data_IF_021127751036
#
_entry.id   IF_021127751036
#
_cell.length_a   1.000
_cell.length_b   1.000
_cell.length_c   1.000
_cell.angle_alpha   90.00
_cell.angle_beta   90.00
_cell.angle_gamma   90.00
#
_symmetry.space_group_name_H-M   'P 1'
#
loop_
_entity.id
_entity.type
_entity.pdbx_description
1 polymer ?
#
# COMPACT_ATOMS: atom_id res chain seq x y z
N UNK A 1 61.08 -37.74 -41.18
CA UNK A 1 60.16 -37.45 -39.60
C UNK A 1 60.07 -36.15 -38.98
N UNK A 2 61.24 -34.97 -39.52
CA UNK A 2 61.31 -33.66 -39.00
C UNK A 2 59.78 -32.79 -39.30
N UNK A 3 59.42 -32.83 -40.93
CA UNK A 3 58.43 -31.60 -41.09
C UNK A 3 56.88 -31.99 -40.25
N UNK A 4 56.69 -32.80 -39.86
CA UNK A 4 55.42 -33.58 -39.67
C UNK A 4 55.46 -33.25 -37.59
N UNK A 5 56.00 -33.09 -37.40
CA UNK A 5 56.81 -32.79 -35.73
C UNK A 5 56.76 -31.19 -35.62
N UNK A 6 57.36 -30.73 -36.27
CA UNK A 6 57.29 -28.80 -36.25
C UNK A 6 56.02 -28.18 -36.43
N UNK A 7 55.10 -28.94 -37.28
CA UNK A 7 53.48 -28.39 -37.75
C UNK A 7 53.29 -28.67 -36.91
N UNK A 8 53.23 -29.89 -35.76
CA UNK A 8 52.47 -30.04 -34.70
C UNK A 8 52.66 -28.74 -33.48
N UNK A 9 54.06 -28.53 -33.54
CA UNK A 9 53.96 -27.80 -32.33
C UNK A 9 53.67 -26.42 -32.88
N UNK A 10 53.67 -26.12 -33.71
CA UNK A 10 53.26 -24.28 -34.40
C UNK A 10 51.99 -24.37 -34.24
N UNK A 11 51.13 -25.31 -34.61
CA UNK A 11 50.14 -25.09 -34.13
C UNK A 11 49.28 -25.43 -32.71
N UNK A 12 50.08 -26.25 -32.01
CA UNK A 12 50.01 -26.16 -30.71
C UNK A 12 49.99 -24.76 -29.91
N UNK A 13 51.42 -24.21 -30.23
CA UNK A 13 51.89 -22.82 -29.48
C UNK A 13 51.25 -21.87 -29.93
N UNK A 14 49.76 -21.77 -31.53
CA UNK A 14 49.33 -20.99 -31.79
C UNK A 14 47.56 -21.20 -31.43
N UNK A 15 47.34 -22.66 -30.80
CA UNK A 15 45.88 -22.46 -29.77
C UNK A 15 46.47 -22.04 -28.74
N UNK A 16 47.84 -22.38 -27.81
CA UNK A 16 48.04 -21.95 -26.91
C UNK A 16 47.83 -20.25 -26.57
N UNK A 17 48.51 -19.78 -27.53
CA UNK A 17 48.23 -18.37 -27.99
C UNK A 17 46.72 -17.69 -28.10
N UNK A 18 46.36 -18.31 -28.85
CA UNK A 18 44.60 -17.98 -29.00
C UNK A 18 43.77 -18.00 -27.59
N UNK A 19 44.43 -19.54 -26.78
CA UNK A 19 43.33 -19.33 -25.67
C UNK A 19 43.82 -18.34 -24.26
N UNK A 20 45.55 -17.95 -24.26
CA UNK A 20 45.87 -17.21 -23.59
C UNK A 20 45.28 -15.43 -23.70
N UNK A 21 45.17 -15.15 -25.19
CA UNK A 21 43.85 -13.89 -25.89
C UNK A 21 42.80 -13.98 -25.28
N UNK A 22 42.17 -15.01 -25.29
CA UNK A 22 40.51 -15.38 -25.17
C UNK A 22 40.45 -15.12 -23.35
N UNK A 23 40.97 -15.69 -22.92
CA UNK A 23 40.90 -15.55 -21.06
C UNK A 23 41.76 -13.98 -21.09
N UNK A 24 43.04 -13.82 -21.21
CA UNK A 24 42.78 -12.14 -21.10
C UNK A 24 41.57 -10.92 -21.24
N UNK A 25 40.61 -11.47 -22.97
CA UNK A 25 39.81 -10.61 -22.72
C UNK A 25 38.22 -10.75 -22.10
N UNK A 26 38.42 -12.14 -21.34
CA UNK A 26 37.42 -12.70 -20.58
C UNK A 26 37.35 -11.68 -18.90
N UNK A 27 38.93 -11.94 -18.89
CA UNK A 27 39.17 -10.86 -17.68
C UNK A 27 39.27 -9.50 -17.91
N UNK A 28 39.33 -8.66 -18.90
CA UNK A 28 39.43 -7.50 -19.42
C UNK A 28 37.56 -7.27 -19.40
N UNK A 29 36.99 -8.07 -19.36
CA UNK A 29 35.51 -7.72 -19.94
C UNK A 29 34.90 -7.47 -18.69
N UNK A 30 35.21 -8.70 -17.70
CA UNK A 30 34.47 -8.74 -16.32
C UNK A 30 35.07 -7.53 -15.55
N UNK A 31 36.47 -7.01 -15.92
CA UNK A 31 36.82 -6.35 -14.56
C UNK A 31 36.13 -4.41 -15.32
N UNK A 32 35.84 -4.19 -16.23
CA UNK A 32 35.26 -2.91 -16.78
C UNK A 32 32.94 -2.80 -16.65
N UNK A 33 32.97 -4.66 -16.83
CA UNK A 33 31.58 -4.32 -16.04
C UNK A 33 31.18 -3.98 -14.59
N UNK A 34 32.14 -4.80 -13.77
CA UNK A 34 32.72 -4.37 -12.47
C UNK A 34 32.80 -3.14 -12.14
N UNK A 35 33.87 -2.23 -13.15
CA UNK A 35 33.48 -0.82 -12.80
C UNK A 35 32.29 0.15 -13.24
N UNK A 36 31.50 -0.25 -14.18
CA UNK A 36 30.19 0.02 -14.88
C UNK A 36 29.03 -0.81 -13.48
N UNK A 37 29.00 -0.98 -13.20
CA UNK A 37 28.27 -1.92 -11.88
C UNK A 37 28.64 -0.81 -10.59
N UNK A 38 29.61 -0.34 -10.11
CA UNK A 38 30.70 0.61 -9.28
C UNK A 38 29.73 1.81 -9.57
N UNK A 39 29.83 2.32 -10.87
CA UNK A 39 29.83 3.62 -11.23
C UNK A 39 28.14 4.17 -10.95
N UNK A 40 27.61 2.97 -11.89
CA UNK A 40 26.16 3.09 -11.45
C UNK A 40 25.57 3.31 -9.89
N UNK A 41 26.33 2.25 -9.20
CA UNK A 41 25.86 1.87 -7.58
C UNK A 41 26.51 3.32 -7.16
N UNK A 42 27.00 4.19 -7.26
CA UNK A 42 27.73 5.59 -7.13
C UNK A 42 26.49 6.70 -7.81
N UNK A 43 26.29 6.30 -9.45
CA UNK A 43 25.25 7.91 -9.12
C UNK A 43 23.55 7.36 -8.54
N UNK A 44 23.45 5.84 -8.29
CA UNK A 44 21.76 5.50 -7.52
C UNK A 44 22.22 6.02 -6.13
N UNK A 45 23.46 5.96 -5.81
CA UNK A 45 23.73 6.73 -4.14
C UNK A 45 22.95 8.04 -4.50
N UNK A 46 23.71 8.58 -4.77
CA UNK A 46 23.84 10.48 -5.50
C UNK A 46 22.12 10.34 -5.41
N UNK A 47 21.02 9.71 -6.64
CA UNK A 47 19.91 10.12 -6.85
C UNK A 47 18.95 9.82 -5.92
N UNK A 48 19.29 8.92 -4.68
CA UNK A 48 18.18 8.78 -3.68
C UNK A 48 18.61 9.59 -2.63
N UNK A 49 19.71 10.09 -2.19
CA UNK A 49 20.03 11.27 -1.20
C UNK A 49 19.55 12.37 -1.85
N UNK A 50 19.62 12.85 -3.24
CA UNK A 50 19.00 13.85 -3.70
C UNK A 50 17.15 14.20 -3.72
N UNK A 51 16.95 13.25 -4.07
CA UNK A 51 14.92 13.23 -3.92
C UNK A 51 15.08 13.06 -2.26
N UNK A 52 15.31 12.60 -1.38
CA UNK A 52 15.08 12.83 -0.20
C UNK A 52 15.56 14.21 0.40
N UNK A 53 16.68 14.74 -0.06
CA UNK A 53 17.00 16.29 0.17
C UNK A 53 15.86 17.07 -0.32
N UNK A 54 15.15 16.44 -1.61
CA UNK A 54 14.16 17.70 -2.10
C UNK A 54 12.78 17.79 -1.38
N UNK A 55 12.54 16.54 -1.01
CA UNK A 55 11.68 16.10 -0.03
C UNK A 55 11.53 17.21 1.18
N UNK A 56 12.80 16.91 2.12
CA UNK A 56 12.96 17.87 3.67
C UNK A 56 12.93 18.86 3.18
N UNK A 57 13.18 19.28 2.38
CA UNK A 57 13.42 20.47 1.49
C UNK A 57 11.70 21.36 1.38
N UNK A 58 11.43 20.58 0.56
CA UNK A 58 10.06 21.04 0.17
C UNK A 58 8.66 20.53 1.28
N UNK A 59 9.37 19.88 2.24
CA UNK A 59 8.04 19.92 3.86
C UNK A 59 8.50 21.17 4.27
N UNK A 60 10.05 21.90 4.29
CA UNK A 60 9.98 22.85 4.91
C UNK A 60 9.56 24.45 4.49
N UNK A 61 9.58 24.37 3.17
CA UNK A 61 8.89 25.61 2.38
C UNK A 61 7.71 25.53 2.48
N UNK A 62 6.92 24.58 3.16
CA UNK A 62 5.82 24.25 3.49
C UNK A 62 5.40 24.66 5.07
N UNK A 63 6.16 24.48 5.69
CA UNK A 63 6.01 24.55 7.59
C UNK A 63 5.61 23.26 7.69
N UNK A 64 5.81 22.03 7.03
CA UNK A 64 5.23 20.78 7.60
C UNK A 64 6.52 20.16 8.47
N UNK A 65 6.49 19.71 9.50
CA UNK A 65 7.26 19.36 10.38
C UNK A 65 6.89 17.52 10.20
N UNK A 66 7.76 16.41 10.10
CA UNK A 66 7.53 15.56 10.18
C UNK A 66 7.91 14.96 11.80
N UNK A 67 7.10 13.84 12.35
CA UNK A 67 6.93 13.50 13.21
C UNK A 67 7.75 12.05 13.43
N UNK A 68 9.08 11.99 13.79
CA UNK A 68 9.41 10.86 14.23
C UNK A 68 9.01 9.69 15.67
N UNK A 69 7.75 10.13 16.06
CA UNK A 69 7.63 9.89 17.54
C UNK A 69 7.23 8.26 16.98
N UNK A 70 7.07 7.22 17.04
CA UNK A 70 6.58 5.89 16.75
C UNK A 70 5.50 5.56 17.70
N UNK A 71 5.04 6.22 18.53
CA UNK A 71 3.90 6.23 19.08
C UNK A 71 2.58 7.27 18.69
N UNK A 72 2.26 6.45 17.62
CA UNK A 72 0.95 7.26 17.02
C UNK A 72 0.15 7.66 18.21
N UNK A 73 -0.01 8.64 17.68
CA UNK A 73 -1.69 9.48 19.08
C UNK A 73 -2.83 9.09 18.12
N UNK A 74 -3.17 8.22 17.35
CA UNK A 74 -3.85 7.45 16.55
C UNK A 74 -4.61 6.00 17.17
N UNK A 75 -5.63 6.58 18.02
CA UNK A 75 -6.27 5.55 18.70
C UNK A 75 -6.91 4.68 17.40
N UNK A 76 -6.13 3.07 17.16
CA UNK A 76 -6.93 2.52 16.68
C UNK A 76 -8.20 2.11 17.21
N UNK A 77 -8.94 1.27 17.03
CA UNK A 77 -10.31 0.87 17.50
C UNK A 77 -10.03 0.27 16.87
N UNK A 78 -9.75 -1.35 17.17
CA UNK A 78 -8.95 -2.73 17.23
C UNK A 78 -10.53 -3.27 16.74
N UNK A 79 -11.82 -2.78 16.68
CA UNK A 79 -13.48 -3.48 16.88
C UNK A 79 -13.94 -3.92 15.43
N UNK A 80 -12.98 -3.92 14.14
CA UNK A 80 -13.82 -4.46 12.97
C UNK A 80 -13.54 -5.59 12.67
N UNK A 81 -12.81 -5.85 13.08
CA UNK A 81 -12.46 -7.51 12.46
C UNK A 81 -13.05 -8.61 12.75
N UNK A 82 -13.43 -9.34 11.97
CA UNK A 82 -14.50 -10.86 12.14
C UNK A 82 -13.30 -11.38 13.34
N UNK A 83 -13.57 -11.62 14.42
CA UNK A 83 -12.65 -11.79 15.87
C UNK A 83 -12.51 -13.69 15.48
N UNK A 84 -13.54 -13.73 15.34
CA UNK A 84 -13.47 -15.85 14.70
C UNK A 84 -13.28 -15.83 13.78
N UNK A 85 -13.16 -15.42 12.73
CA UNK A 85 -12.41 -15.59 11.16
C UNK A 85 -10.96 -15.40 11.45
N UNK A 86 -10.63 -13.96 12.32
CA UNK A 86 -8.95 -13.59 12.53
C UNK A 86 -8.27 -14.94 12.83
N UNK A 87 -9.06 -15.57 13.69
CA UNK A 87 -8.12 -16.52 14.73
C UNK A 87 -7.66 -17.52 13.99
N UNK A 88 -8.43 -18.28 13.02
CA UNK A 88 -7.95 -19.01 11.79
C UNK A 88 -6.95 -18.88 11.19
N UNK A 89 -6.69 -17.43 10.62
CA UNK A 89 -5.94 -17.47 10.02
C UNK A 89 -4.15 -17.63 10.49
N UNK A 90 -3.87 -17.49 11.25
CA UNK A 90 -2.73 -18.17 12.22
C UNK A 90 -2.70 -19.75 12.07
N UNK A 91 -3.66 -20.39 11.56
CA UNK A 91 -3.34 -22.21 11.29
C UNK A 91 -3.36 -21.87 9.94
N UNK A 92 -3.36 -21.19 8.85
CA UNK A 92 -2.75 -21.13 7.46
C UNK A 92 -1.34 -21.04 6.88
N UNK A 93 -0.91 -22.84 7.34
CA UNK A 93 0.51 -23.07 6.62
C UNK A 93 -0.13 -23.91 5.28
N UNK A 94 -0.68 -24.27 4.98
CA UNK A 94 -0.81 -25.13 4.02
C UNK A 94 -2.06 -24.97 2.91
N UNK A 95 -1.70 -25.15 2.09
CA UNK A 95 -3.24 -25.06 0.81
C UNK A 95 -4.44 -25.47 1.75
N UNK A 96 -4.31 -26.36 2.22
CA UNK A 96 -5.41 -27.73 3.27
C UNK A 96 -6.37 -26.89 4.05
N UNK A 97 -5.22 -26.08 4.80
CA UNK A 97 -5.57 -25.03 5.56
C UNK A 97 -6.21 -24.19 5.46
N UNK A 98 -5.99 -23.52 3.91
CA UNK A 98 -6.67 -22.01 3.30
C UNK A 98 -7.60 -22.61 3.28
N UNK A 99 -7.78 -23.76 2.40
CA UNK A 99 -9.33 -24.12 2.03
C UNK A 99 -10.40 -24.52 3.05
N UNK A 100 -9.81 -25.16 4.00
CA UNK A 100 -10.44 -25.00 5.53
C UNK A 100 -11.51 -23.80 6.14
N UNK A 101 -10.40 -22.94 5.76
CA UNK A 101 -10.48 -21.62 6.60
C UNK A 101 -11.07 -20.77 5.41
N UNK A 102 -11.57 -20.74 3.99
CA UNK A 102 -12.41 -20.51 3.12
C UNK A 102 -13.77 -20.84 3.06
N UNK A 103 -13.76 -21.81 3.38
CA UNK A 103 -15.12 -22.47 3.85
C UNK A 103 -15.46 -21.97 5.12
N UNK A 104 -14.49 -21.99 6.15
CA UNK A 104 -15.31 -21.39 7.30
C UNK A 104 -15.59 -20.36 7.23
N UNK A 105 -15.05 -19.31 6.59
CA UNK A 105 -15.73 -17.85 6.14
C UNK A 105 -16.25 -17.70 5.42
N UNK A 106 -16.80 -19.19 3.88
CA UNK A 106 -17.81 -18.62 3.41
C UNK A 106 -19.57 -18.92 4.52
N UNK A 107 -19.07 -19.81 5.36
CA UNK A 107 -20.05 -20.19 6.46
C UNK A 107 -20.93 -19.54 7.34
N UNK A 108 -19.53 -18.41 7.59
CA UNK A 108 -19.96 -17.37 8.40
C UNK A 108 -21.46 -16.66 8.22
N UNK A 109 -21.92 -16.61 8.98
CA UNK A 109 -23.17 -15.65 9.04
C UNK A 109 -22.54 -14.10 9.44
N UNK A 110 -22.66 -13.25 8.69
CA UNK A 110 -22.53 -11.74 9.51
C UNK A 110 -23.82 -11.34 10.01
N UNK A 111 -23.71 -10.84 11.20
CA UNK A 111 -24.96 -10.39 11.96
C UNK A 111 -24.76 -8.19 11.22
N UNK A 112 -23.77 -8.03 10.59
CA UNK A 112 -24.24 -6.64 10.52
C UNK A 112 -23.33 -6.25 9.37
N UNK A 113 -23.74 -5.20 8.57
CA UNK A 113 -23.60 -5.05 6.91
C UNK A 113 -21.82 -4.48 6.81
N UNK A 114 -21.06 -4.47 7.82
CA UNK A 114 -19.98 -4.23 8.55
C UNK A 114 -19.16 -5.96 8.40
N UNK A 115 -19.71 -6.42 8.60
CA UNK A 115 -18.96 -7.98 9.14
C UNK A 115 -19.10 -8.62 7.61
N UNK A 116 -20.69 -8.37 6.54
CA UNK A 116 -20.78 -8.66 5.81
C UNK A 116 -19.55 -8.16 4.81
N UNK A 117 -19.16 -6.84 4.46
CA UNK A 117 -17.77 -6.46 3.42
C UNK A 117 -16.87 -6.67 4.28
N UNK A 118 -15.97 -6.95 5.31
CA UNK A 118 -14.90 -7.81 5.93
C UNK A 118 -15.06 -9.49 5.35
N UNK A 119 -16.00 -9.76 5.43
CA UNK A 119 -15.89 -11.44 5.43
C UNK A 119 -15.46 -11.02 3.62
N UNK A 120 -16.62 -10.31 3.04
CA UNK A 120 -16.25 -10.15 1.98
C UNK A 120 -15.02 -9.75 0.84
N UNK A 121 -14.32 -9.05 1.67
CA UNK A 121 -12.49 -8.72 1.47
C UNK A 121 -12.37 -9.71 1.74
N UNK A 122 -11.96 -10.54 3.05
CA UNK A 122 -11.20 -11.52 3.08
C UNK A 122 -11.19 -12.67 1.75
N UNK A 123 -12.66 -13.10 1.25
CA UNK A 123 -12.81 -13.85 0.41
C UNK A 123 -12.33 -13.94 -0.78
N UNK A 124 -12.17 -12.70 -1.28
CA UNK A 124 -11.83 -12.06 -2.68
C UNK A 124 -10.25 -12.23 -2.45
N UNK A 125 -9.83 -11.77 -1.05
CA UNK A 125 -7.81 -12.29 -1.23
C UNK A 125 -8.15 -13.56 -0.62
N UNK A 126 -8.41 -14.47 -0.03
CA UNK A 126 -8.21 -16.02 -0.20
C UNK A 126 -8.56 -16.76 -1.02
N UNK A 127 -9.58 -16.54 -2.04
CA UNK A 127 -10.14 -17.25 -3.29
C UNK A 127 -9.13 -16.63 -4.42
N UNK A 128 -8.00 -15.74 -4.09
CA UNK A 128 -7.02 -15.20 -5.56
C UNK A 128 -6.07 -16.06 -4.75
N UNK A 129 -5.54 -16.65 -3.09
CA UNK A 129 -4.47 -17.82 -3.05
C UNK A 129 -5.04 -19.10 -3.88
N UNK A 130 -6.11 -19.56 -3.85
CA UNK A 130 -6.44 -21.01 -4.16
C UNK A 130 -6.67 -20.98 -5.37
N UNK A 131 -7.52 -19.99 -5.95
CA UNK A 131 -8.03 -20.32 -7.70
C UNK A 131 -6.87 -19.46 -8.60
N UNK A 132 -5.74 -18.67 -8.15
CA UNK A 132 -5.34 -18.01 -9.23
C UNK A 132 -4.09 -17.93 -8.40
N UNK A 133 -3.55 -18.64 -7.90
CA UNK A 133 -1.61 -18.66 -7.20
C UNK A 133 -0.74 -17.84 -7.77
N UNK A 134 -0.38 -18.45 -9.15
CA UNK A 134 0.24 -18.02 -10.07
C UNK A 134 0.66 -16.15 -10.04
N UNK A 135 -0.75 -15.76 -9.76
CA UNK A 135 -0.84 -13.65 -9.72
C UNK A 135 0.29 -13.38 -8.65
N UNK A 136 0.66 -14.47 -7.86
CA UNK A 136 1.76 -13.41 -6.70
C UNK A 136 2.90 -14.15 -7.05
N UNK A 137 3.22 -15.23 -7.93
CA UNK A 137 4.14 -14.78 -8.62
C UNK A 137 5.41 -14.68 -9.10
N UNK A 138 6.60 -14.10 -8.82
CA UNK A 138 8.00 -13.40 -9.23
C UNK A 138 7.51 -13.20 -11.00
N UNK A 139 7.80 -13.90 -11.61
CA UNK A 139 7.19 -13.76 -13.39
C UNK A 139 5.98 -13.09 -13.85
N UNK A 140 5.07 -12.98 -12.89
CA UNK A 140 3.66 -11.95 -13.29
C UNK A 140 4.03 -10.90 -12.17
N UNK A 141 4.27 -10.97 -11.10
CA UNK A 141 4.62 -9.61 -10.48
C UNK A 141 5.47 -8.94 -11.06
N UNK A 142 6.78 -8.84 -12.02
CA UNK A 142 7.42 -8.36 -12.78
C UNK A 142 7.03 -7.47 -13.86
N UNK A 143 6.09 -8.47 -14.74
CA UNK A 143 5.19 -7.88 -15.70
C UNK A 143 3.79 -6.67 -15.28
N UNK A 144 3.78 -7.08 -14.29
CA UNK A 144 2.89 -6.04 -14.23
C UNK A 144 2.72 -4.61 -14.02
N UNK A 145 1.90 -4.12 -14.66
CA UNK A 145 1.55 -2.53 -15.01
C UNK A 145 1.61 -1.68 -13.04
N UNK A 146 1.34 -0.42 -12.99
CA UNK A 146 0.44 0.14 -11.95
C UNK A 146 -0.63 -0.27 -11.95
N UNK A 147 -1.41 0.05 -13.15
CA UNK A 147 -2.68 -0.36 -13.39
C UNK A 147 -2.81 -1.70 -12.95
N UNK A 148 -2.22 -2.69 -12.71
CA UNK A 148 -2.35 -3.82 -13.26
C UNK A 148 -2.74 -3.75 -11.33
N UNK A 149 -1.81 -3.46 -10.61
CA UNK A 149 -1.81 -3.62 -8.82
C UNK A 149 -3.44 -2.64 -8.39
N UNK A 150 -3.45 -1.22 -9.13
CA UNK A 150 -4.47 -0.36 -8.46
C UNK A 150 -5.63 -0.99 -9.13
N UNK A 151 -6.35 -1.96 -10.06
CA UNK A 151 -7.25 -2.56 -10.71
C UNK A 151 -7.48 -4.17 -9.82
N UNK A 152 -6.42 -5.11 -9.86
CA UNK A 152 -6.32 -6.09 -9.71
C UNK A 152 -6.38 -6.43 -7.83
N UNK A 153 -6.02 -5.68 -7.26
CA UNK A 153 -5.67 -6.25 -6.05
C UNK A 153 -6.35 -5.00 -5.26
N UNK A 154 -6.35 -3.77 -5.20
CA UNK A 154 -6.69 -2.59 -4.46
C UNK A 154 -8.13 -2.22 -4.78
N UNK A 155 -8.19 -1.63 -5.70
CA UNK A 155 -9.40 -1.08 -6.24
C UNK A 155 -10.91 -1.43 -5.54
N UNK A 156 -10.85 -3.01 -5.80
CA UNK A 156 -12.08 -3.69 -5.11
C UNK A 156 -12.68 -3.60 -3.56
N UNK A 157 -11.42 -3.94 -2.65
CA UNK A 157 -10.59 -4.18 -1.32
C UNK A 157 -11.60 -2.33 -0.92
N UNK A 158 -10.81 -1.19 -1.78
CA UNK A 158 -11.55 0.28 -1.38
C UNK A 158 -12.67 0.32 -1.89
N UNK A 159 -13.23 -0.05 -2.39
CA UNK A 159 -14.73 0.56 -3.10
C UNK A 159 -15.53 -0.55 -2.37
N UNK A 160 -15.50 -1.72 -1.83
CA UNK A 160 -16.15 -2.77 -1.15
C UNK A 160 -16.09 -1.78 0.27
N UNK A 161 -15.16 -1.64 0.91
CA UNK A 161 -15.07 -0.53 2.41
C UNK A 161 -15.70 0.75 2.21
N UNK A 162 -14.90 1.39 1.55
CA UNK A 162 -15.19 2.87 1.70
C UNK A 162 -16.05 3.51 0.80
N UNK A 163 -16.11 2.98 -0.57
CA UNK A 163 -17.67 3.05 -1.31
C UNK A 163 -18.58 3.03 -0.78
N UNK A 164 -18.87 1.53 -0.37
CA UNK A 164 -20.28 1.62 0.54
C UNK A 164 -21.32 2.88 1.28
N UNK A 165 -19.93 3.90 1.10
CA UNK A 165 -20.84 4.67 1.96
C UNK A 165 -21.02 5.69 1.13
N UNK A 166 -22.91 6.24 0.97
CA UNK A 166 -23.24 7.45 0.34
C UNK A 166 -22.47 8.66 0.07
N UNK A 167 -21.87 8.70 1.57
CA UNK A 167 -21.63 10.07 1.64
C UNK A 167 -20.01 10.04 1.41
N UNK A 168 -19.61 8.96 0.76
CA UNK A 168 -17.97 9.12 0.04
C UNK A 168 -18.12 8.46 -1.18
N UNK A 169 -17.38 9.21 -1.83
CA UNK A 169 -17.04 8.90 -3.17
C UNK A 169 -15.65 8.87 -3.17
N UNK A 170 -14.69 7.67 -4.29
CA UNK A 170 -13.62 7.19 -4.40
C UNK A 170 -13.19 7.58 -5.67
N UNK A 171 -12.47 8.35 -6.16
CA UNK A 171 -12.33 9.53 -7.22
C UNK A 171 -11.02 8.60 -7.55
N UNK A 172 -10.36 7.69 -9.05
CA UNK A 172 -9.33 7.25 -9.71
C UNK A 172 -8.66 7.22 -10.66
N UNK A 173 -7.71 7.49 -10.78
CA UNK A 173 -6.81 7.81 -12.12
C UNK A 173 -6.30 9.21 -11.75
N UNK A 174 -5.86 9.98 -12.74
CA UNK A 174 -5.29 11.45 -12.51
C UNK A 174 -6.17 12.51 -12.33
N UNK A 175 -7.32 12.66 -11.17
CA UNK A 175 -7.84 13.19 -10.89
C UNK A 175 -7.27 14.68 -9.99
N UNK A 176 -7.94 15.66 -10.00
CA UNK A 176 -7.10 17.22 -9.98
C UNK A 176 -8.48 17.61 -8.56
N UNK A 177 -7.63 17.74 -7.76
CA UNK A 177 -8.27 18.76 -6.40
C UNK A 177 -9.08 20.15 -6.65
N UNK A 178 -10.23 20.18 -6.55
CA UNK A 178 -10.61 21.81 -6.27
C UNK A 178 -10.29 22.66 -5.71
N UNK A 179 -10.03 22.11 -4.49
CA UNK A 179 -8.83 23.03 -3.32
C UNK A 179 -7.18 23.32 -3.97
N UNK A 180 -6.57 22.34 -4.48
CA UNK A 180 -5.60 22.33 -5.19
C UNK A 180 -5.34 23.54 -6.57
N UNK A 181 -6.53 23.33 -7.36
CA UNK A 181 -6.96 24.57 -8.49
C UNK A 181 -7.14 25.66 -7.83
N UNK A 182 -7.81 25.93 -6.64
CA UNK A 182 -7.96 27.35 -6.34
C UNK A 182 -6.75 27.93 -5.64
N UNK A 183 -5.45 27.22 -5.39
CA UNK A 183 -4.13 27.70 -5.05
C UNK A 183 -3.18 27.87 -6.06
N UNK A 184 -3.77 27.42 -7.76
CA UNK A 184 -2.95 27.67 -8.81
C UNK A 184 -1.94 26.03 -8.63
N UNK A 185 -2.13 25.30 -8.39
CA UNK A 185 -1.34 23.94 -8.74
C UNK A 185 -2.49 22.83 -9.04
N UNK A 186 -1.78 22.02 -9.77
CA UNK A 186 -2.14 21.14 -10.72
C UNK A 186 -2.19 19.82 -10.60
N UNK A 187 -2.31 19.13 -9.67
CA UNK A 187 -2.02 17.76 -9.01
C UNK A 187 -2.72 16.79 -9.15
N UNK A 188 -1.82 15.74 -10.07
CA UNK A 188 -2.56 14.62 -10.49
C UNK A 188 -2.68 13.73 -9.71
N UNK A 189 -3.41 13.02 -8.68
CA UNK A 189 -3.40 12.15 -7.30
C UNK A 189 -4.44 10.31 -7.89
N UNK A 190 -3.96 9.65 -8.10
CA UNK A 190 -4.40 8.54 -8.49
C UNK A 190 -5.21 7.66 -7.56
N UNK A 191 -5.51 8.32 -6.28
CA UNK A 191 -6.87 8.21 -5.58
C UNK A 191 -7.09 9.65 -4.68
N UNK A 192 -8.27 9.51 -5.33
CA UNK A 192 -9.16 10.73 -3.75
C UNK A 192 -10.27 10.11 -3.13
N UNK A 193 -10.39 10.51 -2.03
CA UNK A 193 -12.08 10.04 -1.05
C UNK A 193 -12.46 11.46 -1.18
N UNK A 194 -13.30 11.77 -1.39
CA UNK A 194 -14.53 12.94 -1.22
C UNK A 194 -15.43 12.87 -0.84
N UNK A 195 -15.77 14.00 0.44
CA UNK A 195 -17.04 13.42 1.65
C UNK A 195 -18.25 14.32 0.35
N UNK A 196 -19.02 13.85 0.78
CA UNK A 196 -20.63 14.52 0.22
C UNK A 196 -21.22 15.23 1.23
N UNK A 197 -20.99 16.15 1.66
CA UNK A 197 -21.73 16.75 2.81
C UNK A 197 -23.15 17.21 2.96
N UNK A 198 -23.51 17.26 2.02
CA UNK A 198 -24.95 18.03 1.30
C UNK A 198 -24.78 17.65 -0.46
N UNK A 199 -26.27 18.66 -1.13
CA UNK A 199 -26.25 17.94 -2.12
C UNK A 199 -25.23 18.47 -3.42
N UNK A 200 -24.38 19.58 -3.26
CA UNK A 200 -23.84 20.51 -3.59
C UNK A 200 -22.20 19.56 -3.34
N UNK A 201 -21.93 20.27 -1.94
CA UNK A 201 -20.83 20.04 -1.06
C UNK A 201 -19.98 19.59 -0.86
N UNK A 202 -18.69 19.31 -1.97
CA UNK A 202 -17.81 18.34 -1.95
C UNK A 202 -16.83 18.59 -1.14
N UNK A 203 -16.14 17.88 -0.29
CA UNK A 203 -14.45 18.14 0.13
C UNK A 203 -13.79 17.09 0.29
N UNK A 204 -12.40 17.32 -0.22
CA UNK A 204 -11.56 16.44 -0.59
C UNK A 204 -11.30 16.15 0.99
N UNK A 205 -11.31 14.29 1.16
CA UNK A 205 -11.44 13.94 2.79
C UNK A 205 -9.46 13.14 3.11
N UNK A 206 -9.46 12.73 1.47
CA UNK A 206 -8.18 11.46 1.50
C UNK A 206 -7.44 11.74 0.43
N UNK A 207 -6.32 11.91 0.32
CA UNK A 207 -5.49 11.82 -0.89
C UNK A 207 -4.30 10.09 -0.76
N UNK A 208 -4.69 9.81 -2.20
CA UNK A 208 -3.55 8.08 -2.35
C UNK A 208 -2.82 8.37 -3.85
N UNK A 209 -1.67 7.49 -3.57
CA UNK A 209 -0.99 7.98 -4.74
C UNK A 209 -0.52 6.15 -4.57
N UNK A 210 -0.30 5.89 -6.02
CA UNK A 210 -0.28 4.57 -6.44
C UNK A 210 1.49 4.55 -6.81
N UNK A 211 1.78 3.28 -6.70
CA UNK A 211 2.71 2.73 -8.24
C UNK A 211 3.07 1.56 -8.10
N UNK A 212 3.98 1.26 -9.02
CA UNK A 212 4.62 -0.47 -9.50
C UNK A 212 5.43 -0.74 -8.42
N UNK A 213 6.18 -0.02 -7.97
CA UNK A 213 7.63 -0.29 -7.51
C UNK A 213 7.85 0.27 -6.53
N UNK A 214 8.84 0.47 -5.54
CA UNK A 214 9.24 1.24 -4.02
C UNK A 214 10.31 1.71 -4.48
N UNK A 215 10.11 2.72 -5.70
CA UNK A 215 11.86 3.16 -5.40
C UNK A 215 11.88 4.70 -4.96
N UNK A 216 13.14 5.26 -4.73
CA UNK A 216 13.81 6.01 -3.56
C UNK A 216 13.50 7.45 -4.22
N UNK A 217 13.06 7.44 -5.58
CA UNK A 217 12.82 8.59 -6.36
C UNK A 217 11.37 8.56 -6.23
N UNK A 218 10.57 7.52 -6.67
CA UNK A 218 8.96 7.49 -6.75
C UNK A 218 8.42 7.75 -5.23
N UNK A 219 8.86 6.77 -3.94
CA UNK A 219 8.27 7.10 -2.72
C UNK A 219 8.56 8.47 -2.27
N UNK A 220 9.41 9.48 -2.54
CA UNK A 220 10.17 10.48 -2.48
C UNK A 220 9.09 11.67 -2.88
N UNK A 221 8.66 11.31 -3.94
CA UNK A 221 8.47 12.34 -5.24
C UNK A 221 6.68 12.54 -5.05
N UNK A 222 6.27 11.18 -5.05
CA UNK A 222 4.76 10.92 -4.90
C UNK A 222 4.28 11.32 -3.38
N UNK A 223 5.11 11.03 -1.99
CA UNK A 223 4.38 11.03 -0.64
C UNK A 223 4.58 13.13 -0.96
N UNK A 224 6.04 14.15 -1.51
CA UNK A 224 6.12 14.99 -1.60
C UNK A 224 4.87 15.60 -1.87
N UNK A 225 4.30 15.30 -2.92
CA UNK A 225 2.92 15.44 -4.00
C UNK A 225 2.24 15.25 -2.77
N UNK A 226 1.63 14.00 -2.64
CA UNK A 226 0.10 13.72 -1.75
C UNK A 226 0.33 15.02 -0.51
N UNK A 227 1.43 15.00 0.03
CA UNK A 227 1.52 15.65 1.25
C UNK A 227 1.20 17.00 0.86
N UNK A 228 1.28 17.85 -0.14
CA UNK A 228 1.24 19.37 -0.39
C UNK A 228 0.02 19.15 -0.87
N UNK A 229 -0.78 18.60 -1.38
CA UNK A 229 -2.13 18.33 -2.04
C UNK A 229 -3.18 18.06 -0.63
N UNK A 230 -2.56 16.95 0.34
CA UNK A 230 -3.24 17.32 1.62
C UNK A 230 -3.50 18.49 2.22
N UNK A 231 -1.99 18.87 2.16
CA UNK A 231 -2.19 20.81 2.58
C UNK A 231 -2.95 21.82 2.07
N UNK A 232 -3.22 21.32 0.54
CA UNK A 232 -4.21 22.23 0.06
C UNK A 232 -5.48 22.18 0.75
N UNK A 233 -5.90 20.79 0.79
CA UNK A 233 -7.38 20.01 1.48
C UNK A 233 -7.33 20.76 2.76
N UNK A 234 -6.30 20.40 3.67
CA UNK A 234 -6.59 21.05 5.17
C UNK A 234 -6.81 22.39 5.24
N UNK A 235 -6.22 22.78 4.62
CA UNK A 235 -6.45 24.51 4.52
C UNK A 235 -7.62 24.70 4.10
N UNK A 236 -8.15 24.13 2.65
CA UNK A 236 -9.65 24.88 2.38
C UNK A 236 -10.39 24.13 3.45
N UNK A 237 -10.25 23.01 3.85
CA UNK A 237 -11.54 22.96 4.67
C UNK A 237 -11.39 23.62 5.94
N UNK A 238 -10.31 24.11 7.02
CA UNK A 238 -10.31 25.11 7.63
C UNK A 238 -11.09 26.45 7.49
N UNK A 239 -10.52 26.45 6.00
CA UNK A 239 -12.00 28.17 5.48
C UNK A 239 -13.04 27.74 5.37
N UNK A 240 -13.74 26.56 5.11
CA UNK A 240 -15.08 26.34 5.13
C UNK A 240 -15.50 26.12 6.30
N UNK A 241 -14.74 26.18 7.47
CA UNK A 241 -15.25 26.00 8.99
C UNK A 241 -15.31 27.57 9.86
N UNK A 242 -15.74 28.31 9.39
CA UNK A 242 -15.87 29.49 10.13
C UNK A 242 -15.88 29.62 11.81
N UNK A 243 -16.78 29.07 12.14
CA UNK A 243 -16.94 28.94 13.31
C UNK A 243 -16.18 27.77 14.36
N UNK A 244 -15.30 27.21 13.34
CA UNK A 244 -14.59 26.26 14.35
C UNK A 244 -13.42 27.10 15.69
N UNK A 245 -13.78 26.63 16.54
CA UNK A 245 -12.78 26.64 17.60
C UNK A 245 -11.15 26.48 17.60
N UNK A 246 -10.36 27.47 18.26
CA UNK A 246 -8.73 27.19 18.02
C UNK A 246 -8.63 25.95 18.67
N UNK A 247 -9.19 25.39 19.26
CA UNK A 247 -8.92 24.47 20.26
C UNK A 247 -9.35 23.25 19.79
N UNK A 248 -10.34 23.21 18.54
CA UNK A 248 -10.40 21.83 17.59
C UNK A 248 -9.68 22.06 16.10
N UNK A 249 -9.24 22.86 16.11
CA UNK A 249 -8.34 22.78 14.58
C UNK A 249 -7.29 21.92 14.54
N UNK A 250 -6.43 21.41 15.57
CA UNK A 250 -5.70 20.47 15.61
C UNK A 250 -6.22 18.95 15.80
N UNK A 251 -7.27 18.27 16.02
CA UNK A 251 -8.49 17.47 15.35
C UNK A 251 -8.75 17.05 14.63
N UNK A 252 -8.19 18.13 13.05
CA UNK A 252 -8.75 17.50 11.96
C UNK A 252 -7.35 16.77 11.34
N UNK A 253 -7.37 16.11 10.69
CA UNK A 253 -6.76 14.84 10.22
C UNK A 253 -6.69 14.33 8.89
N UNK A 254 -5.95 14.99 7.92
CA UNK A 254 -6.20 14.65 6.56
C UNK A 254 -5.62 13.11 6.38
N UNK A 255 -5.93 12.47 6.47
CA UNK A 255 -5.03 10.48 5.46
C UNK A 255 -4.79 10.56 4.44
N UNK A 256 -3.29 10.70 4.28
CA UNK A 256 -2.72 10.11 2.59
C UNK A 256 -2.01 8.77 2.81
N UNK A 257 -2.33 7.96 2.06
CA UNK A 257 -2.31 6.32 1.74
C UNK A 257 -1.62 6.68 0.34
N UNK A 258 -0.68 6.14 0.97
CA UNK A 258 0.88 5.93 -0.59
C UNK A 258 0.99 4.18 -0.68
N UNK A 259 0.78 3.01 -1.65
CA UNK A 259 0.66 2.32 -2.44
C UNK A 259 2.25 1.80 -3.04
N UNK A 260 2.75 1.19 -3.05
CA UNK A 260 3.90 0.51 -4.10
C UNK A 260 3.93 -0.69 -3.90
N UNK A 261 3.61 -1.02 -5.35
CA UNK A 261 2.67 -2.69 -5.63
C UNK A 261 1.94 -3.37 -4.54
N UNK A 262 2.49 -4.73 -3.38
CA UNK A 262 1.72 -4.87 -2.40
C UNK A 262 1.99 -4.24 -1.07
N UNK A 263 2.43 -2.91 -0.99
CA UNK A 263 2.86 -2.83 0.46
C UNK A 263 2.09 -1.37 0.11
N UNK A 264 1.86 -0.68 1.35
CA UNK A 264 1.35 0.67 1.60
C UNK A 264 1.62 1.18 2.76
N UNK A 265 1.32 2.49 3.20
CA UNK A 265 1.49 3.32 4.14
C UNK A 265 0.25 4.16 4.52
N UNK A 266 -0.15 4.23 5.50
CA UNK A 266 -0.80 5.52 5.84
C UNK A 266 -0.16 7.13 7.02
N UNK A 267 0.11 7.70 6.08
CA UNK A 267 0.31 8.69 6.62
C UNK A 267 -1.06 9.61 7.08
N UNK A 268 -0.55 11.08 8.01
CA UNK A 268 -1.77 11.69 8.30
C UNK A 268 -0.99 13.12 8.52
N UNK A 269 -1.66 14.24 8.16
CA UNK A 269 -1.46 15.88 7.67
C UNK A 269 -2.61 16.45 8.98
N UNK A 270 -1.62 17.19 9.82
CA UNK A 270 -2.50 17.97 10.55
C UNK A 270 -1.98 19.35 11.01
N UNK A 271 -2.56 20.35 11.85
CA UNK A 271 -1.91 21.44 11.96
C UNK A 271 -2.50 21.89 13.62
N UNK A 272 -1.35 21.43 14.18
CA UNK A 272 -1.06 21.10 16.03
C UNK A 272 -1.20 22.72 16.34
N UNK A 273 -0.82 23.20 16.04
CA UNK A 273 -0.57 24.75 16.16
C UNK A 273 -0.64 26.17 15.14
N UNK A 274 -0.64 27.29 14.87
CA UNK A 274 -0.92 28.09 14.35
C UNK A 274 0.13 27.73 12.89
N UNK A 275 0.11 27.77 12.19
CA UNK A 275 1.26 28.00 11.04
C UNK A 275 2.61 26.64 11.12
N UNK A 276 2.24 25.65 11.71
CA UNK A 276 2.68 24.60 12.17
C UNK A 276 2.19 23.33 11.28
N UNK A 277 2.54 22.69 10.73
CA UNK A 277 1.90 21.28 10.28
C UNK A 277 2.36 20.28 10.60
N UNK A 278 1.91 19.10 10.71
CA UNK A 278 2.59 18.28 11.25
C UNK A 278 1.69 16.65 10.17
N UNK A 279 3.16 16.13 9.62
CA UNK A 279 3.06 14.84 8.89
C UNK A 279 3.53 13.49 9.86
N UNK A 280 2.37 12.48 10.21
CA UNK A 280 2.69 11.77 11.11
C UNK A 280 2.48 10.65 10.28
N UNK A 281 3.57 9.42 10.16
CA UNK A 281 3.55 8.11 9.90
C UNK A 281 2.19 7.41 10.80
N UNK A 282 1.30 6.95 10.23
CA UNK A 282 0.92 6.24 11.38
C UNK A 282 0.67 4.49 11.32
N UNK A 283 0.94 4.08 10.48
CA UNK A 283 1.28 2.60 10.62
C UNK A 283 1.44 2.24 8.78
N UNK A 284 1.91 0.76 8.70
CA UNK A 284 2.43 0.02 7.66
C UNK A 284 1.24 -1.04 7.33
N UNK A 285 0.96 -1.18 6.21
CA UNK A 285 -0.02 -2.27 5.51
C UNK A 285 0.37 -3.15 4.58
N UNK A 286 0.16 -4.21 4.48
CA UNK A 286 0.54 -4.76 2.69
C UNK A 286 -0.87 -5.49 2.38
N UNK A 287 -1.20 -5.92 1.49
CA UNK A 287 -1.81 -7.12 0.36
C UNK A 287 -0.76 -8.48 0.95
N UNK A 288 -1.81 -8.92 1.38
CA UNK A 288 -0.80 -10.49 1.66
C UNK A 288 -0.79 -11.14 0.35
N UNK A 289 1.29 -11.46 -0.29
CA UNK A 289 0.69 -12.30 -1.44
C UNK A 289 1.58 -14.19 -1.05
N UNK A 290 1.57 -13.94 0.33
CA UNK A 290 2.07 -15.32 1.06
C UNK A 290 1.03 -16.11 1.94
N UNK A 291 0.85 -17.14 1.90
CA UNK A 291 0.25 -18.00 3.20
C UNK A 291 1.07 -17.00 4.37
N UNK A 292 2.19 -17.36 4.53
CA UNK A 292 3.15 -16.19 5.57
C UNK A 292 2.68 -14.93 6.09
N UNK A 293 1.95 -14.49 5.41
CA UNK A 293 1.56 -13.42 5.64
C UNK A 293 0.23 -12.74 6.05
N UNK A 294 -0.58 -14.15 5.58
CA UNK A 294 -1.91 -14.34 6.30
C UNK A 294 -1.89 -14.44 7.22
N UNK A 295 -1.00 -16.13 7.70
CA UNK A 295 -1.05 -16.15 9.20
C UNK A 295 -0.35 -15.56 10.24
N UNK A 296 1.00 -14.53 9.53
CA UNK A 296 1.02 -13.19 10.00
C UNK A 296 -0.25 -12.19 10.95
N UNK A 297 -1.21 -12.01 10.03
CA UNK A 297 -1.98 -11.23 10.33
C UNK A 297 -2.13 -10.19 9.31
N UNK A 298 -1.76 -10.29 8.56
CA UNK A 298 -1.50 -9.25 7.30
C UNK A 298 -2.74 -8.59 6.47
N UNK A 299 -4.13 -9.85 6.47
CA UNK A 299 -5.55 -8.99 6.49
C UNK A 299 -6.10 -8.48 7.41
N UNK A 300 -5.75 -8.67 8.58
CA UNK A 300 -6.51 -7.88 9.98
C UNK A 300 -5.84 -6.65 9.98
N UNK A 301 -4.28 -6.46 9.95
CA UNK A 301 -3.94 -4.98 9.28
C UNK A 301 -4.34 -3.95 8.67
N UNK A 302 -5.05 -5.45 7.14
CA UNK A 302 -5.49 -4.47 6.01
C UNK A 302 -6.58 -3.96 6.85
N UNK A 303 -7.43 -4.85 7.64
CA UNK A 303 -9.27 -4.35 8.18
C UNK A 303 -8.79 -3.18 8.68
N UNK A 304 -7.96 -3.19 9.58
CA UNK A 304 -7.54 -2.03 10.41
C UNK A 304 -6.63 -0.62 9.29
N UNK A 305 -6.38 -0.59 9.18
CA UNK A 305 -5.56 -0.31 7.96
C UNK A 305 -7.25 1.07 7.27
N UNK A 306 -8.24 0.12 6.75
CA UNK A 306 -9.35 0.39 5.90
C UNK A 306 -10.61 1.35 6.86
N UNK A 307 -10.56 0.68 8.09
CA UNK A 307 -11.23 0.90 9.65
C UNK A 307 -10.84 2.49 9.74
N UNK A 308 -8.98 2.70 10.09
CA UNK A 308 -8.79 3.57 10.49
C UNK A 308 -8.94 4.89 9.63
N UNK A 309 -9.11 4.66 8.36
CA UNK A 309 -9.34 5.54 7.04
C UNK A 309 -10.73 6.12 7.01
N UNK A 310 -11.57 4.94 7.25
CA UNK A 310 -12.88 5.21 7.46
C UNK A 310 -13.71 6.41 8.72
N UNK A 311 -12.56 6.26 10.03
CA UNK A 311 -12.98 6.82 10.78
C UNK A 311 -12.46 8.09 11.10
N UNK A 312 -11.19 8.45 10.22
CA UNK A 312 -11.03 9.67 9.81
C UNK A 312 -11.93 10.53 9.08
N UNK A 313 -12.01 10.03 8.16
CA UNK A 313 -13.55 10.45 7.29
C UNK A 313 -14.73 10.70 7.94
N UNK A 314 -15.17 9.81 9.11
CA UNK A 314 -16.11 10.29 9.89
C UNK A 314 -15.97 11.74 10.63
N UNK A 315 -14.82 11.24 11.44
CA UNK A 315 -14.25 12.80 11.83
C UNK A 315 -14.37 14.08 11.34
N UNK A 316 -13.88 13.93 10.30
CA UNK A 316 -13.98 15.16 9.58
C UNK A 316 -14.91 15.39 9.20
N UNK A 317 -16.28 14.64 8.54
CA UNK A 317 -17.42 14.90 8.36
C UNK A 317 -18.07 15.21 9.71
N UNK A 318 -18.07 14.90 10.46
CA UNK A 318 -18.84 15.23 12.49
C UNK A 318 -18.15 16.91 12.20
N UNK A 319 -17.02 17.19 12.41
CA UNK A 319 -16.35 18.48 12.53
C UNK A 319 -16.91 19.34 11.45
N UNK A 320 -17.29 18.75 10.16
CA UNK A 320 -17.17 19.77 9.25
C UNK A 320 -18.45 20.16 9.42
N UNK A 321 -19.63 19.51 9.89
CA UNK A 321 -21.19 19.27 10.16
C UNK A 321 -21.52 20.58 11.32
N UNK A 322 -20.66 19.99 12.47
CA UNK A 322 -20.90 20.57 13.64
C UNK A 322 -20.27 22.39 13.49
N UNK A 323 -18.98 22.56 12.53
CA UNK A 323 -18.92 23.99 12.56
C UNK A 323 -19.26 24.62 11.31
N UNK A 324 -19.68 24.08 10.15
CA UNK A 324 -20.27 24.53 8.91
C UNK A 324 -21.73 25.38 9.10
N UNK A 325 -22.87 24.83 9.77
CA UNK A 325 -23.71 25.43 10.07
C UNK A 325 -24.12 26.29 11.15
N UNK A 326 -24.34 27.41 10.21
CA UNK A 326 -24.18 28.55 11.42
C UNK A 326 -26.04 28.99 11.33
N UNK A 327 -27.02 28.32 10.10
CA UNK A 327 -28.16 29.08 10.26
C UNK A 327 -29.00 28.51 10.71
N UNK A 328 -29.31 27.25 11.40
CA UNK A 328 -30.20 26.05 11.70
C UNK A 328 -30.81 26.59 12.46
N UNK A 329 -30.43 27.76 13.35
CA UNK A 329 -31.24 27.84 15.08
C UNK A 329 -30.84 29.34 14.69
N UNK A 330 -31.26 30.06 13.84
CA UNK A 330 -31.12 31.43 14.26
C UNK A 330 -31.97 32.26 15.36
N UNK A 331 -33.01 31.48 15.40
CA UNK A 331 -34.16 31.74 16.09
C UNK A 331 -34.11 31.45 17.55
N UNK A 332 -33.27 30.61 17.95
CA UNK A 332 -32.85 29.82 19.08
C UNK A 332 -31.98 30.65 19.68
N UNK A 333 -30.73 30.75 18.74
CA UNK A 333 -30.10 31.61 18.69
C UNK A 333 -30.36 33.01 19.13
N UNK A 334 -30.98 33.60 18.92
CA UNK A 334 -31.83 34.83 19.56
C UNK A 334 -32.33 34.74 20.76
N UNK A 335 -33.13 33.78 20.73
CA UNK A 335 -34.21 33.34 22.07
C UNK A 335 -32.93 33.01 23.18
N UNK A 336 -32.02 32.27 23.34
CA UNK A 336 -30.97 32.06 24.07
C UNK A 336 -30.60 33.05 24.51
N UNK A 337 -29.85 34.20 24.24
CA UNK A 337 -28.68 35.34 23.87
C UNK A 337 -27.18 34.29 23.98
N UNK A 338 -27.27 32.98 23.45
CA UNK A 338 -26.00 32.22 23.70
C UNK A 338 -25.13 33.26 22.87
N UNK A 339 -23.96 33.36 23.33
CA UNK A 339 -22.94 34.16 23.04
C UNK A 339 -22.64 33.63 21.61
N UNK A 340 -22.43 34.47 20.45
CA UNK A 340 -22.39 34.32 19.56
C UNK A 340 -21.05 33.62 19.55
N UNK A 341 -20.72 32.59 18.89
CA UNK A 341 -19.48 31.41 18.14
C UNK A 341 -18.40 32.83 17.34
N UNK A 342 -17.45 33.68 18.67
CA UNK A 342 -16.27 34.24 17.61
C UNK A 342 -15.65 33.42 16.43
N UNK A 343 -16.31 33.67 14.80
CA UNK A 343 -15.82 33.25 13.89
C UNK A 343 -13.83 33.35 14.06
N UNK A 344 -13.30 31.91 13.68
CA UNK A 344 -12.56 31.79 13.24
C UNK A 344 -11.21 32.86 12.77
N UNK A 345 -9.91 33.98 12.93
CA UNK A 345 -9.46 33.73 11.79
C UNK A 345 -8.50 32.85 11.11
N UNK A 346 -8.53 32.30 10.27
CA UNK A 346 -8.07 31.15 9.97
C UNK A 346 -6.81 31.69 8.96
N UNK A 347 -6.56 32.97 8.44
CA UNK A 347 -5.17 33.53 8.45
C UNK A 347 -4.22 33.25 9.47
N UNK A 348 -4.33 33.21 10.25
CA UNK A 348 -3.36 33.52 11.85
C UNK A 348 -3.54 31.90 12.21
N UNK A 349 -4.01 30.72 11.23
CA UNK A 349 -3.62 29.49 10.97
C UNK A 349 -3.04 28.74 10.37
N UNK A 350 -3.13 28.97 9.00
CA UNK A 350 -2.79 28.63 7.95
C UNK A 350 -1.88 28.80 7.05
N UNK A 351 -0.90 28.31 6.42
CA UNK A 351 0.25 28.83 5.46
C UNK A 351 0.14 28.52 3.54
N UNK A 352 0.20 29.18 2.95
CA UNK A 352 0.40 29.05 1.24
C UNK A 352 0.79 27.68 1.23
N UNK A 353 0.01 26.77 0.33
CA UNK A 353 1.20 25.59 -0.14
C UNK A 353 1.72 26.49 -1.36
N UNK A 354 2.89 26.10 -1.49
CA UNK A 354 3.79 25.99 -2.34
C UNK A 354 4.68 24.67 -2.84
N UNK A 355 4.94 24.70 -3.93
CA UNK A 355 5.16 23.73 -4.93
C UNK A 355 6.15 24.43 -5.56
N UNK A 356 7.38 24.44 -6.15
CA UNK A 356 8.22 24.85 -7.23
C UNK A 356 8.35 23.57 -8.10
N UNK A 357 7.49 24.44 -9.74
CA UNK A 357 7.41 23.18 -10.62
C UNK A 357 8.58 22.24 -10.82
N UNK A 358 8.17 21.31 -10.84
CA UNK A 358 9.19 20.41 -11.36
C UNK A 358 9.28 20.51 -12.73
N UNK A 359 10.38 20.82 -13.44
CA UNK A 359 10.59 20.28 -14.80
C UNK A 359 10.59 19.12 -15.29
N UNK A 360 9.28 18.43 -15.00
CA UNK A 360 8.53 17.12 -14.41
C UNK A 360 8.62 16.62 -15.94
N UNK A 361 8.55 17.30 -17.51
CA UNK A 361 8.14 16.68 -18.82
C UNK A 361 8.97 16.77 -19.26
N UNK A 362 10.33 15.90 -19.00
CA UNK A 362 11.50 15.30 -19.69
C UNK A 362 12.32 14.09 -19.33
N UNK A 363 11.79 13.75 -18.19
CA UNK A 363 12.06 11.86 -17.81
C UNK A 363 11.42 10.81 -17.42
N UNK A 364 10.10 11.41 -17.59
CA UNK A 364 9.55 10.16 -17.25
C UNK A 364 9.01 9.10 -18.63
N UNK A 365 9.82 8.47 -19.70
CA UNK A 365 9.71 8.23 -20.83
C UNK A 365 10.94 6.88 -20.82
N UNK A 366 11.79 7.08 -20.43
CA UNK A 366 13.59 6.19 -20.40
C UNK A 366 13.67 5.22 -19.70
N UNK A 367 13.08 5.07 -18.18
CA UNK A 367 13.91 4.50 -17.18
C UNK A 367 12.87 3.47 -17.17
N UNK A 368 11.90 2.63 -18.65
CA UNK A 368 11.10 1.57 -18.26
C UNK A 368 12.10 0.26 -18.76
N UNK A 369 13.49 0.40 -18.73
CA UNK A 369 14.27 -0.62 -19.90
C UNK A 369 16.21 -1.20 -19.11
N UNK A 370 16.08 -1.03 -17.80
CA UNK A 370 17.63 -1.26 -16.99
C UNK A 370 17.55 -1.27 -15.80
N UNK A 371 16.83 -2.61 -15.41
CA UNK A 371 16.70 -3.09 -14.26
C UNK A 371 16.89 -4.67 -14.35
N UNK A 372 17.13 -5.52 -15.33
CA UNK A 372 17.23 -6.35 -15.43
C UNK A 372 19.39 -6.66 -14.26
N UNK A 373 18.75 -6.85 -13.35
CA UNK A 373 20.32 -7.39 -12.85
C UNK A 373 20.33 -7.51 -11.33
N UNK A 374 19.74 -7.91 -10.57
CA UNK A 374 19.66 -8.07 -9.26
C UNK A 374 18.62 -9.21 -8.30
N UNK A 375 19.16 -10.79 -8.89
CA UNK A 375 19.09 -11.57 -8.53
C UNK A 375 20.23 -12.57 -8.04
N UNK A 376 20.72 -11.77 -6.95
CA UNK A 376 21.73 -12.40 -5.75
C UNK A 376 21.08 -12.13 -4.56
N UNK A 377 20.00 -13.13 -4.31
CA UNK A 377 19.52 -13.54 -3.04
C UNK A 377 19.95 -14.87 -3.08
N UNK A 378 20.87 -15.72 -2.43
CA UNK A 378 21.42 -16.72 -1.68
C UNK A 378 19.98 -17.90 -1.33
N UNK A 379 19.01 -18.40 -2.41
CA UNK A 379 18.14 -19.75 -1.66
C UNK A 379 19.13 -20.48 -1.91
N UNK A 380 19.77 -21.06 -0.04
CA UNK A 380 20.16 -22.19 0.44
C UNK A 380 19.30 -23.29 -0.55
N UNK A 381 20.08 -24.27 -1.02
CA UNK A 381 19.70 -25.43 -1.25
C UNK A 381 18.65 -26.45 -0.08
N UNK A 382 17.56 -26.72 -0.27
CA UNK A 382 17.48 -27.70 0.80
C UNK A 382 17.03 -29.10 -0.42
N UNK A 383 18.73 -29.23 -0.35
CA UNK A 383 19.04 -30.46 -0.78
C UNK A 383 17.99 -31.99 -0.55
N UNK A 384 18.08 -32.75 -1.00
CA UNK A 384 16.49 -33.68 -0.68
C UNK A 384 17.86 -35.12 0.22
N UNK A 385 17.72 -35.32 1.33
CA UNK A 385 17.66 -37.01 1.08
C UNK A 385 17.00 -37.69 1.05
N UNK A 386 16.44 -37.99 0.03
CA UNK A 386 15.64 -39.77 0.42
C UNK A 386 16.36 -41.05 0.76
N UNK A 387 16.00 -41.87 1.44
CA UNK A 387 16.54 -43.29 1.56
C UNK A 387 16.83 -43.81 3.01
N UNK A 388 15.62 -44.30 3.32
CA UNK A 388 15.57 -45.73 3.53
C UNK A 388 14.21 -46.27 3.60
N UNK A 389 14.38 -47.46 2.84
CA UNK A 389 13.71 -48.51 2.62
C UNK A 389 13.16 -49.27 3.83
N UNK A 390 12.29 -49.63 4.60
CA UNK A 390 12.03 -50.89 5.48
C UNK A 390 10.49 -51.56 5.21
N UNK A 391 10.91 -52.58 3.99
CA UNK A 391 10.14 -53.46 4.37
C UNK A 391 10.59 -54.70 5.48
N UNK A 392 8.91 -54.46 5.70
CA UNK A 392 9.01 -56.05 6.81
C UNK A 392 7.69 -56.35 7.13
N UNK A 393 6.73 -57.22 6.50
CA UNK A 393 5.73 -58.28 7.07
C UNK A 393 5.27 -58.03 8.19
N UNK A 394 3.66 -57.77 8.33
CA UNK A 394 3.06 -59.19 9.30
C UNK A 394 1.42 -58.99 9.13
N UNK A 395 0.59 -60.16 8.52
CA UNK A 395 -0.28 -60.82 8.87
C UNK A 395 -1.63 -60.22 8.91
N UNK A 396 -2.61 -60.26 7.91
CA UNK A 396 -3.27 -61.80 7.88
C UNK A 396 -4.19 -61.69 9.70
N UNK A 397 -5.43 -61.61 9.80
CA UNK A 397 -6.41 -61.92 10.02
C UNK A 397 -7.71 -61.60 9.40
N UNK A 398 -8.09 -62.58 8.78
CA UNK A 398 -9.58 -62.95 8.27
C UNK A 398 -10.73 -62.83 9.49
N UNK A 399 -11.71 -62.12 9.60
CA UNK A 399 -12.98 -62.36 10.16
C UNK A 399 -14.22 -61.77 9.55
N UNK A 400 -14.87 -62.82 8.19
CA UNK A 400 -15.97 -62.70 7.97
C UNK A 400 -16.64 -63.06 9.47
N UNK A 401 -17.94 -62.27 8.93
CA UNK A 401 -19.12 -62.78 9.89
C UNK A 401 -20.30 -62.04 9.00
N UNK A 402 -21.19 -62.88 8.54
CA UNK A 402 -22.57 -62.44 7.69
C UNK A 402 -23.42 -61.90 8.80
N UNK A 403 -24.65 -61.24 8.38
CA UNK A 403 -25.79 -61.52 8.44
C UNK A 403 -26.73 -60.05 8.59
N UNK A 404 -27.80 -60.37 7.68
CA UNK A 404 -29.12 -60.42 7.48
C UNK A 404 -30.08 -59.22 8.55
N UNK A 405 -31.09 -59.04 7.86
CA UNK A 405 -32.03 -58.64 7.32
C UNK A 405 -33.04 -57.44 7.41
N UNK A 406 -33.57 -57.25 5.89
CA UNK A 406 -35.18 -57.13 6.26
C UNK A 406 -35.65 -56.78 7.56
N UNK A 407 -36.81 -55.33 7.20
CA UNK A 407 -37.58 -55.05 6.83
C UNK A 407 -38.52 -53.40 6.92
N UNK A 408 -39.26 -52.97 6.02
CA UNK A 408 -40.25 -51.91 5.95
C UNK A 408 -40.62 -51.42 7.71
N UNK A 409 -41.03 -50.31 7.06
CA UNK A 409 -42.95 -50.02 7.22
C UNK A 409 -43.57 -48.79 6.89
N UNK A 410 -44.11 -48.47 6.20
CA UNK A 410 -44.99 -46.79 5.87
C UNK A 410 -45.35 -46.27 7.00
N UNK A 411 -45.30 -45.32 7.19
CA UNK A 411 -45.91 -43.93 7.82
C UNK A 411 -46.58 -42.66 7.37
#
# INVERSE_FOLDING_TARGET
>A
MTKRRRSALIASSASLAAEKTLYKNTIKKAGLEKLRKEQQRKKRKKGGTFYRNRYFAGLLKNNIVLSSNNKSLVKINGWQNIKKIATQFKKVKTLAKLTDVINTTKNYKPQETQEKVIQNIYLFILDMHVDRPWIFSKQFIEIYSEADYQYKFWSYIFELFLGRRQDVLLRWGDTISGSCKKVGKKFKLDLRLVMIQDDENIVDGCTGEMAKKATVKKIYKDKLKSTIASKCHLNTFIKELPYIRAQDVPLIKMPIIQIAGFNGKLSVISLPKKKEYKLEDIFSFCFPKSLKQIETGSLENLINFLSTVDDMLDNLRKIYHDNSSSVANDIENILTEVNQKKKLNYNAWITKATFEKEDDDEDDEDDEDDDEDDDEEDDEEDDDEEGDKKEDDREEDDKEEDDEEEDDDDG
#
